data_IF_172847015407
#
_entry.id   IF_172847015407
#
_cell.length_a   1.000
_cell.length_b   1.000
_cell.length_c   1.000
_cell.angle_alpha   90.00
_cell.angle_beta   90.00
_cell.angle_gamma   90.00
#
_symmetry.space_group_name_H-M   'P 1'
#
loop_
_entity.id
_entity.type
_entity.pdbx_description
1 polymer ?
#
# COMPACT_ATOMS: atom_id res chain seq x y z
N UNK A 1 -32.11 -12.56 -38.08
CA UNK A 1 -32.85 -11.65 -39.90
C UNK A 1 -33.98 -11.07 -38.60
N UNK A 2 -34.41 -9.91 -37.96
CA UNK A 2 -35.31 -9.44 -37.79
C UNK A 2 -34.84 -7.83 -37.45
N UNK A 3 -34.59 -6.90 -37.99
CA UNK A 3 -34.30 -5.47 -37.67
C UNK A 3 -35.55 -4.53 -37.88
N UNK A 4 -36.25 -4.34 -36.56
CA UNK A 4 -37.17 -2.90 -36.88
C UNK A 4 -36.55 -1.56 -35.83
N UNK A 5 -36.44 -0.87 -36.81
CA UNK A 5 -35.20 0.74 -36.48
C UNK A 5 -36.15 1.79 -36.99
N UNK A 6 -36.74 2.83 -35.62
CA UNK A 6 -37.36 4.01 -36.37
C UNK A 6 -38.96 3.79 -36.21
N UNK A 7 -39.58 5.22 -35.74
CA UNK A 7 -39.83 6.60 -35.40
C UNK A 7 -39.97 6.97 -34.45
N UNK A 8 -39.61 8.14 -33.62
CA UNK A 8 -40.04 9.39 -33.14
C UNK A 8 -41.59 9.61 -32.72
N UNK A 9 -42.06 10.61 -31.29
CA UNK A 9 -42.02 12.02 -31.64
C UNK A 9 -42.03 12.58 -30.25
N UNK A 10 -41.42 13.28 -30.06
CA UNK A 10 -40.96 14.41 -28.74
C UNK A 10 -42.69 15.42 -28.43
N UNK A 11 -43.10 15.98 -27.47
CA UNK A 11 -42.69 16.81 -26.98
C UNK A 11 -43.24 17.28 -25.38
N UNK A 12 -41.56 18.44 -25.39
CA UNK A 12 -42.17 19.71 -24.35
C UNK A 12 -41.94 19.55 -22.66
N UNK A 13 -40.84 20.62 -22.56
CA UNK A 13 -40.70 21.69 -20.93
C UNK A 13 -40.68 20.65 -19.62
N UNK A 14 -39.67 21.18 -19.42
CA UNK A 14 -39.61 22.02 -18.31
C UNK A 14 -38.11 22.40 -17.69
N UNK A 15 -37.09 24.10 -17.84
CA UNK A 15 -36.61 24.55 -17.38
C UNK A 15 -36.15 24.68 -15.85
N UNK A 16 -35.33 24.66 -15.66
CA UNK A 16 -34.49 26.03 -14.21
C UNK A 16 -32.89 26.19 -14.73
N UNK A 17 -32.77 27.45 -15.37
CA UNK A 17 -31.37 28.12 -15.32
C UNK A 17 -31.11 28.93 -13.85
N UNK A 18 -29.77 29.12 -13.26
CA UNK A 18 -29.19 29.97 -12.54
C UNK A 18 -27.51 30.13 -13.23
N UNK A 19 -27.79 32.00 -13.30
CA UNK A 19 -26.65 32.12 -14.20
C UNK A 19 -26.02 33.22 -12.91
N UNK A 20 -24.88 33.09 -12.73
CA UNK A 20 -23.82 33.92 -12.08
C UNK A 20 -22.37 34.30 -13.02
N UNK A 21 -22.42 36.01 -13.13
CA UNK A 21 -21.36 36.04 -14.29
C UNK A 21 -19.60 36.12 -13.56
N UNK A 22 -18.98 35.95 -15.10
CA UNK A 22 -17.71 36.58 -14.72
C UNK A 22 -17.51 37.96 -14.44
N UNK A 23 -16.43 38.41 -13.64
CA UNK A 23 -15.42 39.92 -14.00
C UNK A 23 -14.19 38.97 -13.92
N UNK A 24 -13.89 40.03 -15.26
CA UNK A 24 -12.72 39.66 -15.75
C UNK A 24 -11.78 40.98 -15.14
N UNK A 25 -11.04 41.48 -14.85
CA UNK A 25 -10.00 42.73 -14.69
C UNK A 25 -9.06 42.27 -15.20
N UNK A 26 -8.16 42.68 -16.55
CA UNK A 26 -7.30 43.21 -17.04
C UNK A 26 -6.29 44.27 -16.43
N UNK A 27 -5.18 43.99 -15.74
CA UNK A 27 -3.96 45.14 -15.44
C UNK A 27 -2.81 44.82 -16.13
N UNK A 28 -2.20 45.62 -17.36
CA UNK A 28 -1.17 45.24 -18.02
C UNK A 28 -0.62 46.60 -17.71
N UNK A 29 0.88 46.48 -17.26
CA UNK A 29 1.51 47.08 -17.88
C UNK A 29 3.16 46.90 -17.18
N UNK A 30 4.44 47.11 -18.35
CA UNK A 30 5.66 46.95 -18.93
C UNK A 30 6.46 47.63 -18.04
N UNK A 31 7.38 46.59 -17.98
CA UNK A 31 9.08 46.60 -18.12
C UNK A 31 10.00 47.97 -17.93
N UNK A 32 11.12 47.38 -17.02
CA UNK A 32 12.54 47.79 -17.20
C UNK A 32 13.07 49.12 -16.64
N UNK A 33 14.55 49.24 -16.21
CA UNK A 33 15.49 48.34 -15.98
C UNK A 33 16.49 48.95 -15.16
N UNK A 34 17.67 48.30 -14.13
CA UNK A 34 18.49 48.14 -13.50
C UNK A 34 18.91 49.57 -12.39
N UNK A 35 20.64 48.87 -12.31
CA UNK A 35 21.11 48.57 -11.42
C UNK A 35 21.69 48.52 -10.09
N UNK A 36 22.66 47.60 -9.95
CA UNK A 36 24.08 47.80 -8.99
C UNK A 36 23.64 47.17 -7.50
N UNK A 37 24.59 45.83 -7.38
CA UNK A 37 25.75 45.86 -6.38
C UNK A 37 25.65 46.50 -4.80
N UNK A 38 25.47 46.24 -3.72
CA UNK A 38 26.73 45.62 -2.53
C UNK A 38 26.24 44.90 -1.90
N UNK A 39 27.66 44.20 -1.26
CA UNK A 39 27.60 43.15 0.35
C UNK A 39 27.65 43.91 1.59
N UNK A 40 27.63 42.63 2.53
CA UNK A 40 28.36 42.85 3.84
C UNK A 40 27.44 43.48 4.97
N UNK A 41 27.11 42.54 5.54
CA UNK A 41 27.53 42.01 6.89
C UNK A 41 27.48 43.08 8.43
N UNK A 42 26.53 42.34 9.35
CA UNK A 42 26.48 42.28 10.86
C UNK A 42 25.92 43.63 11.55
N UNK A 43 25.68 42.81 12.23
CA UNK A 43 24.98 42.30 13.94
C UNK A 43 24.07 43.53 14.76
N UNK A 44 23.52 42.92 15.69
CA UNK A 44 22.76 43.11 16.90
C UNK A 44 22.71 44.43 17.66
N UNK A 45 21.80 44.74 17.98
CA UNK A 45 21.30 44.75 19.85
C UNK A 45 20.09 45.91 19.92
N UNK A 46 19.26 45.45 20.72
CA UNK A 46 18.38 45.23 21.86
C UNK A 46 17.79 46.74 21.45
N UNK A 47 16.41 47.13 21.33
CA UNK A 47 15.20 48.02 22.51
C UNK A 47 14.75 47.94 21.88
N UNK A 48 13.47 47.20 22.92
CA UNK A 48 12.03 47.88 23.24
C UNK A 48 12.09 49.13 23.85
N UNK A 49 10.88 49.55 24.20
CA UNK A 49 9.29 49.32 24.56
C UNK A 49 8.40 50.09 23.28
N UNK A 50 7.51 50.02 23.81
CA UNK A 50 5.34 50.74 24.09
C UNK A 50 5.14 50.70 22.95
N UNK A 51 4.00 50.10 22.78
CA UNK A 51 2.52 50.27 22.96
C UNK A 51 2.03 51.22 21.55
N UNK A 52 1.45 50.32 20.80
CA UNK A 52 -0.19 51.04 20.57
C UNK A 52 -1.34 49.57 20.37
N UNK A 53 -2.34 50.15 20.61
CA UNK A 53 -3.60 49.70 20.95
C UNK A 53 -4.33 49.89 20.11
N UNK A 54 -5.65 48.87 19.62
CA UNK A 54 -6.60 48.84 18.78
C UNK A 54 -6.46 48.38 17.73
N UNK A 55 -7.34 47.32 16.58
CA UNK A 55 -8.40 47.07 17.16
C UNK A 55 -8.60 45.35 16.95
N UNK A 56 -9.23 44.41 17.22
CA UNK A 56 -9.67 43.42 17.16
C UNK A 56 -11.68 43.57 16.74
N UNK A 57 -11.89 42.57 15.70
CA UNK A 57 -13.61 42.91 15.69
C UNK A 57 -14.05 41.26 16.35
N UNK A 58 -14.91 41.67 17.36
CA UNK A 58 -15.88 40.90 17.57
C UNK A 58 -16.76 40.40 16.96
N UNK A 59 -17.02 38.89 17.55
CA UNK A 59 -18.55 38.32 17.45
C UNK A 59 -18.45 37.24 18.39
N UNK A 60 -19.29 37.61 19.37
CA UNK A 60 -19.85 36.70 20.41
C UNK A 60 -21.97 37.32 20.32
N UNK A 61 -22.09 36.14 20.21
CA UNK A 61 -23.42 35.68 20.51
C UNK A 61 -23.87 34.68 19.25
N UNK A 62 -24.50 33.49 20.01
CA UNK A 62 -25.09 33.09 21.06
C UNK A 62 -25.30 31.53 20.99
N UNK A 63 -24.98 30.96 22.47
CA UNK A 63 -25.33 29.56 22.83
C UNK A 63 -26.28 29.53 23.64
N UNK A 64 -27.66 28.99 23.56
CA UNK A 64 -28.20 28.68 24.71
C UNK A 64 -29.73 28.87 24.04
N UNK A 65 -30.21 27.24 23.91
CA UNK A 65 -31.18 26.99 23.92
C UNK A 65 -31.98 25.30 23.79
N UNK A 66 -31.63 24.48 24.15
CA UNK A 66 -32.22 23.07 23.95
C UNK A 66 -31.66 22.77 25.10
N UNK A 67 -32.78 22.20 26.30
CA UNK A 67 -32.15 21.22 27.33
C UNK A 67 -33.40 21.00 27.18
N UNK A 68 -34.35 19.72 27.37
CA UNK A 68 -34.89 18.92 27.48
C UNK A 68 -35.59 17.55 26.75
N UNK A 69 -34.82 16.59 26.76
CA UNK A 69 -35.72 15.33 27.24
C UNK A 69 -34.73 14.05 27.59
N UNK A 70 -34.46 13.83 28.65
CA UNK A 70 -33.65 12.49 29.58
C UNK A 70 -34.82 11.52 29.35
N UNK A 71 -33.81 10.58 28.74
CA UNK A 71 -34.25 9.24 29.12
C UNK A 71 -33.04 8.38 29.17
N UNK A 72 -32.56 7.69 30.17
CA UNK A 72 -32.34 6.86 30.76
C UNK A 72 -32.62 5.54 30.33
N UNK A 73 -31.85 4.56 29.51
CA UNK A 73 -32.37 3.08 29.50
C UNK A 73 -31.03 2.73 30.08
N UNK A 74 -31.07 2.29 31.19
CA UNK A 74 -29.43 1.20 31.97
C UNK A 74 -30.09 0.17 30.97
N UNK A 75 -29.03 -0.65 30.06
CA UNK A 75 -29.16 -1.97 29.56
C UNK A 75 -28.21 -2.82 31.14
N UNK A 76 -29.34 -3.30 32.17
CA UNK A 76 -28.44 -4.78 32.73
C UNK A 76 -27.70 -5.87 31.72
N UNK A 77 -27.02 -6.37 32.10
CA UNK A 77 -26.52 -7.73 32.10
C UNK A 77 -26.97 -8.44 33.04
N UNK A 78 -27.82 -9.42 32.23
CA UNK A 78 -28.03 -10.59 32.50
C UNK A 78 -29.35 -11.21 31.89
N UNK A 79 -29.49 -12.13 30.66
CA UNK A 79 -29.94 -12.68 30.29
C UNK A 79 -29.85 -13.11 28.66
N UNK A 80 -29.42 -14.12 28.41
CA UNK A 80 -29.53 -14.95 27.35
C UNK A 80 -28.26 -16.01 27.12
N UNK A 81 -28.38 -17.07 28.30
CA UNK A 81 -27.31 -18.13 28.07
C UNK A 81 -28.64 -19.06 27.65
N UNK A 82 -28.43 -20.04 26.33
CA UNK A 82 -28.94 -20.98 25.82
C UNK A 82 -30.52 -20.71 25.10
N UNK A 83 -29.69 -20.70 24.09
CA UNK A 83 -30.93 -21.81 22.46
C UNK A 83 -29.29 -22.02 21.81
N UNK A 84 -28.97 -23.06 21.84
CA UNK A 84 -28.36 -23.74 20.65
C UNK A 84 -29.25 -23.73 19.45
N UNK A 85 -29.67 -23.24 18.15
CA UNK A 85 -29.95 -23.98 17.16
C UNK A 85 -28.81 -24.04 16.17
N UNK A 86 -28.97 -25.09 15.86
CA UNK A 86 -28.16 -25.76 14.07
C UNK A 86 -28.37 -24.68 13.14
N UNK A 87 -27.89 -23.41 12.88
CA UNK A 87 -27.80 -22.78 11.70
C UNK A 87 -27.19 -21.90 11.34
N UNK A 88 -26.04 -21.59 11.70
CA UNK A 88 -24.54 -20.50 11.53
C UNK A 88 -23.73 -21.46 10.90
N UNK A 89 -23.90 -21.41 9.72
CA UNK A 89 -22.30 -21.98 8.91
C UNK A 89 -22.84 -21.55 7.17
N UNK A 90 -23.63 -20.31 7.21
CA UNK A 90 -22.75 -19.25 6.10
C UNK A 90 -21.76 -18.80 6.50
N UNK A 91 -20.79 -19.20 5.88
CA UNK A 91 -19.23 -19.33 6.03
C UNK A 91 -19.04 -17.86 6.81
N UNK A 92 -18.48 -17.61 7.93
CA UNK A 92 -18.35 -16.07 7.87
C UNK A 92 -16.69 -15.97 7.52
N UNK A 93 -16.74 -15.04 6.19
CA UNK A 93 -15.17 -14.92 5.69
C UNK A 93 -14.18 -14.62 6.98
N UNK A 94 -13.08 -15.51 6.57
CA UNK A 94 -12.23 -15.04 7.73
C UNK A 94 -11.30 -13.66 7.31
N UNK A 95 -11.06 -12.66 8.30
CA UNK A 95 -10.39 -11.71 8.35
C UNK A 95 -8.84 -11.85 7.05
N UNK A 96 -8.81 -10.87 6.30
CA UNK A 96 -7.93 -10.65 5.50
C UNK A 96 -6.88 -10.31 6.32
N UNK A 97 -6.76 -10.14 7.68
CA UNK A 97 -5.32 -9.92 8.87
C UNK A 97 -6.29 -10.90 10.20
N UNK A 98 -4.89 -11.83 10.89
CA UNK A 98 -5.70 -12.79 11.37
C UNK A 98 -4.23 -12.71 12.66
N UNK A 99 -4.98 -12.84 13.85
CA UNK A 99 -4.00 -12.64 14.86
C UNK A 99 -2.74 -13.51 15.25
N UNK A 100 -1.64 -14.14 16.12
CA UNK A 100 -0.90 -15.27 16.28
C UNK A 100 -1.79 -15.99 17.38
N UNK A 101 -2.83 -15.78 18.30
CA UNK A 101 -4.04 -16.49 18.81
C UNK A 101 -4.67 -17.05 17.96
N UNK A 102 -5.10 -16.15 17.27
CA UNK A 102 -5.99 -17.08 15.94
C UNK A 102 -4.92 -18.32 15.24
N UNK A 103 -4.00 -17.95 14.85
CA UNK A 103 -3.40 -18.77 13.82
C UNK A 103 -3.12 -20.15 14.73
N UNK A 104 -2.21 -20.03 15.78
CA UNK A 104 -2.46 -21.28 17.29
C UNK A 104 -3.37 -21.99 17.32
N UNK A 105 -4.49 -21.31 17.26
CA UNK A 105 -5.70 -22.15 17.59
C UNK A 105 -6.28 -23.00 16.52
N UNK A 106 -5.83 -22.75 15.35
CA UNK A 106 -6.16 -23.40 14.06
C UNK A 106 -4.82 -23.87 13.16
N UNK A 107 -3.94 -24.11 13.64
CA UNK A 107 -2.13 -25.02 12.94
C UNK A 107 -2.63 -25.92 12.15
N UNK A 108 -3.59 -26.74 12.98
CA UNK A 108 -4.12 -28.31 12.06
C UNK A 108 -5.23 -27.71 10.85
N UNK A 109 -5.59 -26.45 10.69
CA UNK A 109 -6.51 -26.36 9.46
C UNK A 109 -6.00 -25.58 8.75
N UNK A 110 -4.69 -24.89 8.65
CA UNK A 110 -4.18 -23.74 7.70
C UNK A 110 -3.02 -24.13 7.52
N UNK A 111 -2.82 -23.36 6.47
CA UNK A 111 -1.27 -23.77 5.78
C UNK A 111 -0.35 -21.98 6.15
N UNK A 112 0.47 -22.43 7.15
CA UNK A 112 1.23 -20.71 7.14
C UNK A 112 2.28 -21.15 6.23
N UNK A 113 2.43 -19.33 5.55
CA UNK A 113 3.04 -19.57 4.07
C UNK A 113 4.37 -18.14 4.68
N UNK A 114 5.61 -19.02 4.62
CA UNK A 114 6.95 -17.72 5.11
C UNK A 114 6.67 -17.19 3.82
N UNK A 115 6.98 -15.88 3.38
CA UNK A 115 6.91 -14.93 2.09
C UNK A 115 8.04 -14.16 2.65
N UNK A 116 9.17 -14.27 3.66
CA UNK A 116 9.96 -13.57 3.59
C UNK A 116 10.45 -13.45 2.39
N UNK A 117 11.00 -11.82 2.27
CA UNK A 117 11.74 -11.51 1.08
C UNK A 117 12.33 -10.12 1.80
N UNK A 118 13.99 -10.19 1.32
CA UNK A 118 14.80 -8.61 1.62
C UNK A 118 14.93 -8.38 0.36
N UNK A 119 15.12 -7.25 0.28
CA UNK A 119 15.79 -6.08 -0.71
C UNK A 119 17.37 -5.99 -0.64
N UNK A 120 18.07 -6.78 -1.58
CA UNK A 120 18.83 -6.79 -1.86
C UNK A 120 19.73 -5.76 -2.26
N UNK A 121 21.08 -5.62 -1.75
CA UNK A 121 21.87 -4.18 -2.09
C UNK A 121 21.88 -4.70 -3.77
N UNK A 122 21.98 -3.56 -4.66
CA UNK A 122 22.61 -3.81 -5.79
C UNK A 122 23.99 -4.32 -6.46
N UNK A 123 24.19 -5.36 -6.73
CA UNK A 123 25.03 -5.99 -6.88
C UNK A 123 26.15 -5.32 -8.29
N UNK A 124 25.72 -4.57 -8.68
CA UNK A 124 26.01 -3.85 -9.46
C UNK A 124 27.08 -2.88 -9.41
N UNK A 125 26.31 -2.02 -8.41
CA UNK A 125 27.56 -1.15 -7.70
C UNK A 125 29.06 -1.77 -6.70
N UNK A 126 28.90 -2.79 -6.58
CA UNK A 126 30.23 -3.15 -6.29
C UNK A 126 31.36 -3.28 -7.57
N UNK A 127 31.29 -3.27 -8.48
CA UNK A 127 31.78 -3.58 -9.63
C UNK A 127 32.39 -2.00 -10.06
N UNK A 128 31.29 -0.88 -9.79
CA UNK A 128 31.66 -0.14 -10.45
C UNK A 128 32.61 1.02 -9.63
N UNK A 129 33.42 0.94 -8.53
CA UNK A 129 34.27 0.93 -7.48
C UNK A 129 34.13 2.54 -6.93
N UNK A 130 33.13 3.26 -7.75
CA UNK A 130 33.25 4.92 -7.14
C UNK A 130 32.00 5.26 -6.94
N UNK A 131 31.08 5.49 -5.79
CA UNK A 131 30.22 6.22 -5.25
C UNK A 131 29.96 5.77 -3.89
N UNK A 132 29.73 6.68 -3.18
CA UNK A 132 29.31 6.98 -1.47
C UNK A 132 28.10 6.30 -1.63
N UNK A 133 27.68 5.41 -1.73
CA UNK A 133 26.35 4.89 -1.19
C UNK A 133 26.15 4.34 0.10
N UNK A 134 25.23 4.39 0.68
CA UNK A 134 25.20 4.82 2.05
C UNK A 134 24.88 3.37 2.72
N UNK A 135 25.35 1.94 1.52
CA UNK A 135 24.90 0.74 1.74
C UNK A 135 26.00 -0.17 1.52
N UNK A 136 26.94 0.17 1.07
CA UNK A 136 29.02 -0.53 1.14
C UNK A 136 29.36 0.19 1.77
N UNK A 137 30.81 -0.73 2.61
CA UNK A 137 32.00 -0.55 3.06
C UNK A 137 32.93 -1.18 2.45
N UNK A 138 34.55 -0.58 1.77
CA UNK A 138 35.43 -0.79 1.84
C UNK A 138 36.36 -1.77 2.83
N UNK A 139 35.94 -3.06 2.55
CA UNK A 139 37.39 -3.96 3.11
C UNK A 139 38.60 -4.17 2.89
N UNK A 140 39.61 -3.99 3.23
CA UNK A 140 40.50 -4.13 2.80
C UNK A 140 41.30 -5.21 2.39
N UNK A 141 40.51 -6.36 2.79
CA UNK A 141 40.88 -8.26 2.79
C UNK A 141 39.66 -8.33 1.64
N UNK A 142 38.46 -7.97 2.00
CA UNK A 142 37.48 -8.79 1.00
C UNK A 142 36.70 -7.60 0.09
N UNK A 143 37.18 -6.19 -0.17
CA UNK A 143 37.08 -4.93 -1.21
C UNK A 143 35.64 -4.57 -0.94
N UNK A 144 35.03 -3.88 -2.01
CA UNK A 144 33.99 -3.67 -1.00
C UNK A 144 32.49 -4.50 -1.05
N UNK A 145 32.06 -4.33 0.12
CA UNK A 145 31.19 -5.55 1.18
C UNK A 145 30.04 -4.42 1.36
N UNK A 146 28.77 -5.19 1.43
CA UNK A 146 27.54 -4.42 1.95
C UNK A 146 27.81 -3.95 3.30
N UNK A 147 27.47 -2.87 4.43
CA UNK A 147 27.62 -2.05 4.88
C UNK A 147 26.80 -3.53 6.79
N UNK A 148 25.47 -4.14 6.04
CA UNK A 148 24.72 -4.79 6.39
C UNK A 148 25.17 -6.69 6.29
N UNK A 149 24.76 -7.36 6.62
CA UNK A 149 25.08 -8.72 6.27
C UNK A 149 23.98 -8.94 5.03
N UNK A 150 24.47 -9.47 4.11
CA UNK A 150 23.34 -9.87 3.13
C UNK A 150 22.39 -11.24 3.73
N UNK A 151 21.14 -10.79 3.84
CA UNK A 151 20.14 -11.83 4.61
C UNK A 151 19.61 -12.83 3.30
N UNK A 152 19.40 -14.10 4.01
CA UNK A 152 18.98 -15.41 3.02
C UNK A 152 17.55 -15.59 3.69
N UNK A 153 16.91 -15.36 3.07
CA UNK A 153 15.46 -15.35 3.50
C UNK A 153 15.19 -17.28 3.79
N UNK A 154 15.33 -18.04 2.71
CA UNK A 154 15.13 -19.12 2.40
C UNK A 154 15.87 -20.04 4.12
N UNK A 155 17.21 -19.65 3.87
CA UNK A 155 18.35 -20.06 4.89
C UNK A 155 18.17 -19.66 6.57
N UNK A 156 17.04 -18.48 6.56
CA UNK A 156 16.52 -18.08 8.00
C UNK A 156 15.38 -19.28 8.06
N UNK A 157 14.35 -19.29 6.60
CA UNK A 157 13.14 -20.26 7.44
C UNK A 157 13.68 -21.47 7.31
N UNK A 158 14.63 -22.31 7.21
CA UNK A 158 15.36 -23.52 7.18
C UNK A 158 15.67 -22.97 9.07
N UNK A 159 16.63 -22.53 9.32
CA UNK A 159 16.71 -22.40 10.75
C UNK A 159 15.71 -22.05 11.57
N UNK A 160 14.55 -21.40 11.18
CA UNK A 160 13.01 -21.30 12.14
C UNK A 160 11.91 -21.01 11.47
N UNK A 161 11.36 -21.52 11.66
CA UNK A 161 9.96 -21.43 11.12
C UNK A 161 8.43 -21.62 11.80
N UNK A 162 6.93 -21.24 11.44
CA UNK A 162 6.02 -22.12 12.03
C UNK A 162 5.97 -23.43 11.84
N UNK A 163 5.43 -24.10 12.85
CA UNK A 163 5.26 -25.51 12.51
C UNK A 163 4.46 -25.63 11.07
N UNK A 164 4.42 -26.72 10.23
CA UNK A 164 4.00 -26.65 9.06
C UNK A 164 3.85 -25.75 8.15
N UNK A 165 4.95 -24.60 8.19
CA UNK A 165 4.80 -23.30 7.43
C UNK A 165 5.28 -24.32 5.61
N UNK A 166 5.08 -23.40 4.79
CA UNK A 166 5.79 -23.47 3.34
C UNK A 166 6.38 -22.19 2.99
N UNK A 167 7.25 -22.64 2.17
CA UNK A 167 8.74 -21.44 2.41
C UNK A 167 7.90 -20.89 0.54
N UNK A 168 7.19 -19.36 0.58
CA UNK A 168 7.40 -18.76 -0.72
C UNK A 168 8.01 -17.64 -0.87
N UNK A 169 9.14 -18.19 -2.36
CA UNK A 169 10.00 -17.23 -3.11
C UNK A 169 9.38 -16.58 -4.09
N UNK A 170 9.30 -15.39 -3.50
CA UNK A 170 8.77 -13.88 -4.19
C UNK A 170 9.58 -14.11 -5.46
N UNK A 171 10.80 -14.32 -5.47
CA UNK A 171 11.64 -14.09 -6.98
C UNK A 171 11.76 -15.27 -7.59
N UNK A 172 11.57 -16.34 -7.03
CA UNK A 172 11.03 -17.35 -8.11
C UNK A 172 9.69 -18.08 -8.49
N UNK A 173 9.15 -17.53 -7.38
CA UNK A 173 7.29 -17.32 -8.22
C UNK A 173 6.86 -15.90 -8.40
N UNK A 174 7.37 -16.05 -9.93
CA UNK A 174 7.41 -14.13 -10.34
C UNK A 174 7.22 -14.68 -11.76
N UNK A 175 7.04 -13.54 -12.81
CA UNK A 175 7.36 -13.64 -14.09
C UNK A 175 8.82 -13.48 -14.27
N UNK A 176 9.28 -14.75 -14.77
CA UNK A 176 10.79 -14.82 -14.81
C UNK A 176 11.79 -13.90 -16.21
N UNK A 177 10.38 -14.10 -16.97
CA UNK A 177 10.62 -13.54 -18.41
C UNK A 177 10.85 -12.19 -18.84
N UNK A 178 9.92 -11.35 -17.72
CA UNK A 178 9.68 -10.19 -17.41
C UNK A 178 11.19 -9.25 -17.32
N UNK A 179 12.44 -8.01 -17.68
CA UNK A 179 12.87 -7.32 -16.91
C UNK A 179 12.58 -6.86 -15.71
N UNK A 180 11.46 -6.38 -15.26
CA UNK A 180 10.94 -6.52 -14.20
C UNK A 180 10.94 -7.07 -13.03
N UNK A 181 11.17 -6.75 -11.76
CA UNK A 181 11.05 -6.91 -10.61
C UNK A 181 9.67 -7.76 -10.19
N UNK A 182 9.96 -8.69 -9.68
CA UNK A 182 8.63 -9.45 -8.89
C UNK A 182 7.01 -9.28 -9.80
N UNK A 183 7.40 -9.06 -10.94
CA UNK A 183 5.90 -9.23 -11.72
C UNK A 183 5.08 -10.89 -11.34
N UNK A 184 3.91 -10.53 -11.15
CA UNK A 184 2.83 -11.56 -11.20
C UNK A 184 3.40 -12.56 -12.23
N UNK A 185 3.59 -14.17 -11.97
CA UNK A 185 3.86 -14.80 -12.86
C UNK A 185 2.39 -15.47 -13.29
N UNK A 186 2.67 -16.23 -14.88
CA UNK A 186 1.57 -16.80 -15.22
C UNK A 186 0.81 -17.37 -14.24
N UNK A 187 -0.67 -17.48 -14.76
CA UNK A 187 -1.68 -18.99 -14.11
C UNK A 187 -1.09 -20.04 -14.00
N UNK A 188 0.04 -20.25 -15.32
CA UNK A 188 0.17 -21.91 -15.05
C UNK A 188 1.24 -21.83 -14.05
N UNK A 189 2.22 -21.22 -14.20
CA UNK A 189 3.50 -20.72 -13.29
C UNK A 189 3.33 -20.83 -12.02
N UNK A 190 1.90 -20.21 -11.64
CA UNK A 190 1.26 -20.17 -10.52
C UNK A 190 0.72 -21.17 -9.43
N UNK A 191 0.41 -22.29 -10.82
CA UNK A 191 -0.21 -23.59 -10.29
C UNK A 191 0.57 -24.45 -9.89
N UNK A 192 1.81 -24.27 -11.15
CA UNK A 192 2.65 -25.68 -11.08
C UNK A 192 3.47 -25.17 -9.52
N UNK A 193 3.52 -24.03 -9.18
CA UNK A 193 4.60 -23.34 -7.87
C UNK A 193 3.85 -23.51 -6.66
N UNK A 194 2.55 -23.50 -6.83
CA UNK A 194 1.62 -23.12 -5.53
C UNK A 194 1.08 -24.82 -5.33
N UNK A 195 0.95 -26.05 -6.22
CA UNK A 195 0.42 -27.07 -6.41
C UNK A 195 2.08 -27.67 -5.84
N UNK A 196 3.01 -27.50 -6.42
CA UNK A 196 4.54 -28.01 -5.52
C UNK A 196 4.66 -27.50 -4.08
N UNK A 197 3.98 -26.56 -3.31
CA UNK A 197 3.86 -26.32 -2.10
C UNK A 197 2.69 -27.00 -1.35
N UNK A 198 2.03 -28.14 -1.89
CA UNK A 198 1.02 -28.90 -1.47
C UNK A 198 -0.46 -28.73 -1.02
N UNK A 199 -0.92 -26.94 -1.41
CA UNK A 199 -1.45 -25.96 -1.44
C UNK A 199 -2.55 -26.16 -2.28
N UNK A 200 -3.86 -26.30 -2.48
CA UNK A 200 -4.82 -26.15 -3.34
C UNK A 200 -6.06 -25.06 -3.00
N UNK A 201 -7.07 -24.76 -3.77
CA UNK A 201 -7.83 -23.70 -3.74
C UNK A 201 -8.70 -23.63 -2.81
N UNK A 202 -8.92 -24.72 -1.83
CA UNK A 202 -9.63 -24.98 -0.80
C UNK A 202 -8.69 -24.69 0.48
N UNK A 203 -7.75 -24.71 0.84
CA UNK A 203 -6.61 -24.28 1.94
C UNK A 203 -7.28 -23.07 2.14
N UNK A 204 -6.57 -22.96 3.60
CA UNK A 204 -6.61 -21.68 4.20
C UNK A 204 -5.07 -21.49 4.33
N UNK A 205 -4.76 -20.14 3.35
CA UNK A 205 -3.51 -19.77 3.90
C UNK A 205 -3.72 -18.74 4.71
N UNK A 206 -2.57 -18.90 5.65
CA UNK A 206 -1.78 -17.77 6.80
C UNK A 206 -0.19 -17.50 5.95
N UNK A 207 -0.31 -16.06 5.60
CA UNK A 207 0.85 -15.50 5.00
C UNK A 207 1.64 -14.69 6.24
N UNK A 208 2.76 -14.41 6.46
CA UNK A 208 4.04 -14.29 7.35
C UNK A 208 5.22 -13.70 6.92
N UNK A 209 5.88 -12.95 7.44
CA UNK A 209 7.46 -12.78 7.46
C UNK A 209 7.97 -12.44 8.58
N UNK A 210 9.47 -12.31 8.31
CA UNK A 210 10.21 -12.32 10.02
C UNK A 210 10.25 -10.24 9.96
N UNK A 211 9.64 -9.47 9.45
CA UNK A 211 9.48 -7.99 9.08
C UNK A 211 8.61 -7.89 9.88
N UNK A 212 7.18 -8.26 10.24
CA UNK A 212 6.13 -7.99 10.64
C UNK A 212 5.19 -8.53 9.17
N UNK A 213 5.30 -7.37 9.13
CA UNK A 213 4.44 -6.77 7.91
C UNK A 213 4.72 -6.35 7.00
N UNK A 214 5.65 -6.69 5.72
CA UNK A 214 6.43 -6.25 5.08
C UNK A 214 6.10 -6.73 3.39
N UNK A 215 6.39 -8.13 3.56
CA UNK A 215 6.76 -9.01 2.18
C UNK A 215 5.70 -10.19 1.52
N UNK A 216 4.71 -10.44 3.22
CA UNK A 216 3.86 -11.23 3.04
C UNK A 216 2.24 -10.08 2.43
N UNK A 217 2.02 -9.21 2.85
CA UNK A 217 0.94 -9.02 2.15
C UNK A 217 1.08 -8.89 0.46
N UNK A 218 2.06 -8.94 0.30
CA UNK A 218 2.54 -9.28 -1.31
C UNK A 218 2.00 -10.64 -2.08
N UNK A 219 2.03 -11.97 -1.45
CA UNK A 219 1.72 -12.92 -1.46
C UNK A 219 0.14 -13.46 -1.29
N UNK A 220 0.11 -12.56 0.05
CA UNK A 220 -1.61 -12.19 0.40
C UNK A 220 -2.36 -11.94 -0.77
N UNK A 221 -1.73 -10.75 -1.65
CA UNK A 221 -2.63 -10.52 -2.90
C UNK A 221 -2.44 -10.87 -3.78
N UNK A 222 -0.77 -12.23 -4.26
CA UNK A 222 -1.19 -12.64 -5.17
C UNK A 222 -2.12 -13.91 -5.46
N UNK A 223 -2.54 -14.71 -4.39
CA UNK A 223 -3.29 -15.76 -3.55
C UNK A 223 -4.37 -15.18 -4.98
N UNK A 224 -4.68 -13.85 -3.78
CA UNK A 224 -6.28 -13.25 -4.60
C UNK A 224 -6.79 -12.55 -5.70
N UNK A 225 -5.15 -12.48 -6.53
CA UNK A 225 -5.32 -12.68 -7.87
C UNK A 225 -5.32 -13.65 -8.64
N UNK A 226 -4.87 -14.72 -7.91
CA UNK A 226 -5.01 -16.60 -8.71
C UNK A 226 -6.58 -16.72 -8.08
N UNK A 227 -7.50 -16.35 -7.38
CA UNK A 227 -8.80 -16.63 -6.96
C UNK A 227 -8.59 -17.10 -5.78
N UNK A 228 -7.89 -17.44 -5.28
CA UNK A 228 -8.08 -17.90 -3.60
C UNK A 228 -8.26 -17.08 -2.76
N UNK A 229 -9.29 -17.45 -2.01
CA UNK A 229 -10.37 -16.88 -1.55
C UNK A 229 -10.14 -16.90 -0.33
N UNK A 230 -9.59 -18.03 0.54
CA UNK A 230 -9.00 -18.36 2.25
C UNK A 230 -7.75 -18.02 2.26
N UNK A 231 -7.29 -16.96 2.25
CA UNK A 231 -5.92 -15.95 2.21
C UNK A 231 -6.17 -14.77 3.38
N UNK A 232 -5.13 -15.08 4.19
CA UNK A 232 -5.05 -14.23 5.24
C UNK A 232 -3.58 -13.48 5.52
N UNK A 233 -3.18 -12.61 6.39
CA UNK A 233 -2.08 -12.39 6.16
C UNK A 233 -1.72 -12.55 8.14
N UNK A 234 -1.10 -12.92 9.09
CA UNK A 234 -0.56 -12.93 10.03
C UNK A 234 -0.23 -11.60 10.78
N UNK A 235 -0.84 -11.14 11.66
CA UNK A 235 -0.47 -9.47 12.25
C UNK A 235 0.75 -9.91 13.28
N UNK A 236 1.32 -9.01 12.58
CA UNK A 236 3.00 -8.95 13.39
C UNK A 236 3.90 -9.90 12.96
N UNK A 237 3.55 -10.67 12.37
CA UNK A 237 4.42 -11.56 11.44
C UNK A 237 4.98 -12.36 12.60
N UNK A 238 6.02 -13.46 12.10
CA UNK A 238 7.13 -14.13 13.11
C UNK A 238 7.53 -12.98 14.33
N UNK A 239 7.96 -11.49 14.22
CA UNK A 239 8.29 -10.87 15.50
C UNK A 239 7.57 -11.00 16.37
N UNK A 240 5.94 -10.65 16.00
CA UNK A 240 4.94 -10.74 17.32
C UNK A 240 4.51 -12.29 17.75
N UNK A 241 4.75 -13.56 16.45
CA UNK A 241 4.72 -14.67 16.99
C UNK A 241 5.98 -15.24 18.27
N UNK A 242 6.82 -14.47 18.27
CA UNK A 242 8.55 -15.54 18.63
C UNK A 242 8.22 -14.47 20.01
N UNK A 243 8.02 -13.31 20.14
CA UNK A 243 7.70 -12.41 21.22
C UNK A 243 6.28 -12.66 22.29
N UNK A 244 5.91 -13.65 21.80
CA UNK A 244 4.66 -14.44 22.84
C UNK A 244 4.90 -15.54 23.32
N UNK A 245 6.40 -16.13 22.72
CA UNK A 245 6.96 -17.25 23.18
C UNK A 245 6.33 -18.62 22.46
N UNK A 246 5.71 -18.33 21.50
CA UNK A 246 4.80 -19.48 20.83
C UNK A 246 6.41 -20.21 20.01
N UNK A 247 5.89 -21.73 19.49
CA UNK A 247 6.70 -22.51 18.89
C UNK A 247 6.89 -22.54 17.59
N UNK A 248 8.51 -22.46 16.94
CA UNK A 248 8.76 -22.56 16.23
C UNK A 248 9.85 -24.13 15.61
N UNK A 249 10.22 -24.65 14.77
CA UNK A 249 10.69 -25.44 14.36
C UNK A 249 11.65 -25.15 13.58
N UNK A 250 13.29 -26.20 13.27
CA UNK A 250 13.66 -26.06 12.03
C UNK A 250 13.37 -27.28 11.23
N UNK A 251 12.30 -28.20 11.48
CA UNK A 251 12.22 -29.13 10.29
C UNK A 251 11.08 -28.74 9.43
N UNK A 252 12.12 -28.79 7.80
CA UNK A 252 11.34 -28.79 6.87
C UNK A 252 10.68 -29.60 6.22
N UNK A 253 9.45 -29.77 6.29
CA UNK A 253 8.29 -30.53 5.84
C UNK A 253 8.79 -31.04 4.04
N UNK A 254 8.83 -32.06 4.05
CA UNK A 254 8.71 -32.01 2.03
C UNK A 254 6.93 -32.03 1.96
N UNK A 255 6.97 -30.79 1.26
CA UNK A 255 5.28 -30.73 0.71
C UNK A 255 4.92 -32.20 -0.47
N UNK A 256 3.77 -32.81 -0.30
CA UNK A 256 3.06 -33.71 -0.96
C UNK A 256 2.77 -32.71 -2.33
N UNK A 257 2.99 -32.71 -3.64
CA UNK A 257 2.63 -32.13 -4.48
C UNK A 257 0.67 -32.33 -4.75
N UNK A 258 0.15 -31.18 -5.08
CA UNK A 258 -1.01 -31.00 -4.90
C UNK A 258 -1.52 -30.38 -6.45
N UNK A 259 -2.32 -30.70 -6.52
CA UNK A 259 -3.28 -30.19 -8.01
C UNK A 259 -3.58 -28.25 -7.21
N UNK A 260 -3.34 -27.93 -8.13
CA UNK A 260 -3.76 -26.55 -7.90
C UNK A 260 -4.69 -25.60 -9.21
N UNK A 261 -5.55 -25.13 -9.12
CA UNK A 261 -6.33 -24.54 -10.07
C UNK A 261 -6.62 -22.75 -10.07
N UNK A 262 -5.87 -21.84 -11.23
CA UNK A 262 -6.19 -20.83 -10.38
C UNK A 262 -7.44 -19.99 -11.05
N UNK A 263 -8.10 -18.80 -10.87
CA UNK A 263 -8.85 -18.19 -10.99
C UNK A 263 -8.42 -16.70 -11.51
N UNK A 264 -7.36 -16.48 -12.29
CA UNK A 264 -7.13 -14.90 -13.05
C UNK A 264 -7.81 -13.85 -12.15
N UNK A 265 -8.10 -13.10 -11.56
CA UNK A 265 -8.66 -11.77 -11.16
C UNK A 265 -8.09 -10.58 -12.06
N UNK A 266 -8.55 -10.55 -13.44
CA UNK A 266 -7.90 -9.10 -13.91
C UNK A 266 -8.11 -7.81 -13.18
N UNK A 267 -9.19 -7.49 -12.36
CA UNK A 267 -9.66 -7.10 -12.10
C UNK A 267 -8.97 -6.35 -10.64
N UNK A 268 -8.17 -7.08 -10.19
CA UNK A 268 -7.19 -6.54 -9.17
C UNK A 268 -5.86 -6.06 -9.53
N UNK A 269 -5.34 -6.29 -10.92
CA UNK A 269 -4.16 -6.00 -11.70
C UNK A 269 -4.29 -4.29 -12.39
N UNK A 270 -3.97 -3.41 -12.53
CA UNK A 270 -3.53 -2.49 -13.63
C UNK A 270 -2.47 -2.48 -14.17
N UNK A 271 -2.58 -2.52 -15.62
CA UNK A 271 -1.11 -1.89 -16.48
C UNK A 271 -0.75 -1.15 -16.90
N UNK A 272 -0.18 -0.43 -17.00
CA UNK A 272 0.73 0.34 -16.96
C UNK A 272 0.10 1.05 -18.56
N UNK A 273 -0.41 0.61 -19.19
CA UNK A 273 -0.65 1.51 -20.57
C UNK A 273 -1.99 2.09 -20.10
N UNK A 274 -2.83 1.19 -19.38
CA UNK A 274 -4.19 1.89 -18.70
C UNK A 274 -3.43 2.83 -17.86
N UNK A 275 -2.47 3.36 -16.96
CA UNK A 275 -2.21 3.87 -15.52
C UNK A 275 -2.06 5.12 -16.86
N UNK A 276 -1.18 4.48 -17.70
CA UNK A 276 -0.53 5.94 -18.50
C UNK A 276 -1.77 6.87 -19.31
N UNK A 277 -2.30 5.73 -20.04
CA UNK A 277 -3.92 6.95 -20.22
C UNK A 277 -4.19 7.65 -19.39
N UNK A 278 -4.96 7.13 -18.15
CA UNK A 278 -5.14 7.92 -16.76
C UNK A 278 -4.36 9.31 -16.54
N UNK A 279 -3.20 9.11 -16.95
CA UNK A 279 -2.41 10.31 -15.97
C UNK A 279 -1.98 11.33 -17.46
N UNK A 280 -2.58 10.49 -18.29
CA UNK A 280 -1.70 11.68 -19.30
C UNK A 280 -2.88 12.15 -20.08
N UNK A 281 -4.31 11.75 -20.25
CA UNK A 281 -5.59 12.41 -21.06
C UNK A 281 -6.25 12.98 -19.36
N UNK A 282 -6.80 14.09 -19.78
CA UNK A 282 -7.22 14.99 -19.21
C UNK A 282 -9.18 14.25 -18.79
N UNK A 283 -9.60 13.64 -19.92
CA UNK A 283 -10.89 12.53 -19.61
C UNK A 283 -10.77 11.79 -19.03
N UNK A 284 -9.68 11.23 -18.75
CA UNK A 284 -9.52 10.16 -17.65
C UNK A 284 -8.83 10.40 -16.36
N UNK A 285 -8.81 11.64 -16.30
CA UNK A 285 -7.44 12.28 -15.20
C UNK A 285 -8.15 11.93 -14.02
N UNK A 286 -9.24 11.63 -13.83
CA UNK A 286 -10.05 11.24 -12.37
C UNK A 286 -10.47 9.99 -12.48
N UNK A 287 -10.19 8.89 -12.92
CA UNK A 287 -10.87 7.89 -12.80
C UNK A 287 -10.17 6.95 -11.41
N UNK A 288 -9.24 7.75 -11.31
CA UNK A 288 -8.35 6.71 -10.11
C UNK A 288 -7.84 7.68 -9.25
N UNK A 289 -7.25 6.93 -7.99
CA UNK A 289 -6.63 8.08 -6.99
C UNK A 289 -5.26 6.84 -7.08
N UNK A 290 -4.54 7.42 -7.22
CA UNK A 290 -2.90 6.87 -7.12
C UNK A 290 -2.37 6.90 -5.32
N UNK A 291 -2.20 5.62 -5.02
CA UNK A 291 -1.25 5.46 -3.59
C UNK A 291 -0.30 5.08 -3.48
N UNK A 292 0.91 5.75 -3.36
CA UNK A 292 2.31 5.09 -3.72
C UNK A 292 2.61 5.10 -2.22
N UNK A 293 3.32 3.86 -2.00
CA UNK A 293 3.59 3.05 -0.63
C UNK A 293 5.06 3.43 -0.41
N UNK A 294 5.83 3.94 -1.34
CA UNK A 294 7.16 4.36 -0.98
C UNK A 294 7.60 5.14 0.25
N UNK A 295 8.70 5.29 1.10
CA UNK A 295 9.21 6.09 1.75
C UNK A 295 8.56 7.79 1.39
N UNK A 296 8.45 8.58 2.37
CA UNK A 296 8.42 9.87 1.57
C UNK A 296 9.54 11.06 0.83
N UNK A 297 10.64 10.58 0.88
CA UNK A 297 11.74 11.13 0.39
C UNK A 297 12.34 10.29 -1.09
N UNK A 298 11.60 8.96 -1.09
CA UNK A 298 12.06 9.12 -2.25
C UNK A 298 10.53 9.41 -3.26
N UNK A 299 9.57 9.53 -2.91
CA UNK A 299 8.67 9.90 -3.75
C UNK A 299 8.60 11.27 -3.94
N UNK A 300 8.85 12.29 -2.81
CA UNK A 300 9.28 13.42 -3.54
C UNK A 300 10.62 13.81 -4.11
N UNK A 301 11.28 12.99 -4.22
CA UNK A 301 12.67 13.16 -5.34
C UNK A 301 14.14 13.38 -4.39
N UNK A 302 13.75 13.36 -2.95
CA UNK A 302 14.65 14.08 -2.20
C UNK A 302 15.49 12.48 -1.99
N UNK A 303 15.40 11.49 -2.11
CA UNK A 303 16.31 10.06 -1.48
C UNK A 303 16.38 9.25 -2.88
N UNK A 304 17.16 8.79 -3.56
CA UNK A 304 17.57 8.03 -4.55
C UNK A 304 16.51 6.54 -4.20
N UNK A 305 16.45 5.95 -5.37
CA UNK A 305 15.82 4.93 -5.64
C UNK A 305 16.85 3.83 -4.73
N UNK A 306 16.40 2.23 -4.68
CA UNK A 306 17.25 1.22 -4.97
C UNK A 306 18.37 1.05 -6.16
N UNK A 307 17.57 1.45 -6.76
CA UNK A 307 18.33 0.94 -8.46
C UNK A 307 18.80 2.14 -9.09
N UNK A 308 19.88 2.53 -9.22
CA UNK A 308 20.45 3.10 -9.06
C UNK A 308 20.58 4.24 -10.40
N UNK A 309 20.20 3.46 -11.91
CA UNK A 309 19.70 3.87 -12.84
C UNK A 309 18.55 5.00 -12.88
N UNK A 310 17.69 4.60 -11.70
CA UNK A 310 16.03 5.22 -11.98
C UNK A 310 16.06 6.66 -11.13
N UNK A 311 15.15 7.36 -11.74
CA UNK A 311 14.75 9.00 -11.22
C UNK A 311 14.24 8.74 -10.00
N UNK A 312 14.47 9.49 -8.48
CA UNK A 312 13.67 9.28 -7.67
C UNK A 312 12.26 10.26 -7.90
N UNK A 313 10.86 10.67 -6.97
CA UNK A 313 10.14 11.27 -7.38
C UNK A 313 8.95 10.21 -7.79
N UNK A 314 7.92 11.21 -8.27
CA UNK A 314 6.33 10.14 -8.21
C UNK A 314 5.34 10.62 -9.76
N UNK A 315 4.58 9.40 -9.62
CA UNK A 315 3.42 9.49 -11.01
C UNK A 315 2.17 11.15 -10.59
N UNK A 316 2.18 12.00 -11.40
CA UNK A 316 1.45 12.97 -11.41
C UNK A 316 0.18 12.39 -10.61
N UNK A 317 0.33 13.67 -9.75
CA UNK A 317 -1.26 13.32 -8.83
C UNK A 317 -1.18 11.99 -7.81
N UNK A 318 -0.39 11.21 -7.88
CA UNK A 318 -0.24 10.41 -6.79
C UNK A 318 -0.22 11.12 -5.13
N UNK A 319 -0.76 10.12 -4.41
CA UNK A 319 -1.04 10.49 -3.04
C UNK A 319 0.37 9.58 -2.55
N UNK A 320 1.46 9.92 -1.30
CA UNK A 320 2.05 9.03 -0.79
C UNK A 320 1.48 8.63 0.56
N UNK A 321 1.13 7.52 0.79
CA UNK A 321 0.93 6.75 1.71
C UNK A 321 2.28 5.65 1.92
N UNK A 322 3.08 5.80 2.74
CA UNK A 322 3.89 4.88 3.31
C UNK A 322 3.94 4.05 3.97
N UNK A 323 4.11 2.35 3.51
CA UNK A 323 3.55 1.18 4.01
C UNK A 323 4.17 1.16 5.29
N UNK A 324 5.39 1.64 5.72
CA UNK A 324 5.88 1.70 7.04
C UNK A 324 5.11 2.76 7.92
N UNK A 325 3.85 4.19 7.48
CA UNK A 325 3.63 4.36 8.24
C UNK A 325 2.23 4.05 8.61
N UNK A 326 1.50 2.76 7.92
CA UNK A 326 0.41 1.54 8.24
C UNK A 326 0.78 0.11 9.40
N UNK A 327 2.11 0.14 9.89
CA UNK A 327 2.64 -0.31 10.73
C UNK A 327 2.94 0.21 11.91
N UNK A 328 2.64 -0.23 12.98
CA UNK A 328 2.76 -0.08 14.42
C UNK A 328 4.52 -0.46 14.72
N UNK A 329 5.59 0.41 14.42
CA UNK A 329 7.18 -0.01 14.77
C UNK A 329 7.81 -0.80 15.93
N UNK A 330 6.80 -0.82 16.98
CA UNK A 330 7.06 -1.45 17.96
C UNK A 330 6.17 -2.97 18.32
N UNK A 331 5.22 -3.11 18.28
CA UNK A 331 4.69 -4.04 17.86
C UNK A 331 4.65 -5.16 16.62
N UNK A 332 4.86 -4.51 15.47
CA UNK A 332 4.82 -5.15 14.04
C UNK A 332 3.50 -5.61 13.51
N UNK A 333 2.68 -4.84 14.21
CA UNK A 333 1.34 -5.35 13.52
C UNK A 333 0.56 -3.87 12.63
N UNK A 334 0.08 -4.32 12.01
CA UNK A 334 -1.25 -3.31 11.32
C UNK A 334 -1.65 -2.43 12.00
N UNK A 335 -1.86 -0.77 11.47
CA UNK A 335 -2.52 0.08 12.89
C UNK A 335 -3.66 -0.01 13.05
N UNK A 336 -4.37 0.03 13.86
CA UNK A 336 -5.96 -0.37 14.15
C UNK A 336 -6.96 1.10 12.71
N UNK A 337 -7.70 0.14 12.36
CA UNK A 337 -8.46 0.51 11.10
C UNK A 337 -8.76 2.41 11.42
N UNK A 338 -9.57 2.48 12.47
CA UNK A 338 -10.04 4.04 12.77
C UNK A 338 -8.29 4.78 12.31
N UNK A 339 -7.05 4.83 13.26
CA UNK A 339 -5.85 5.45 13.11
C UNK A 339 -5.38 5.17 11.46
N UNK A 340 -5.68 3.85 10.57
CA UNK A 340 -5.14 3.97 8.91
C UNK A 340 -6.37 5.18 8.31
N UNK A 341 -7.92 5.02 8.94
CA UNK A 341 -8.72 5.68 8.14
C UNK A 341 -7.72 7.07 8.72
N UNK A 342 -7.95 7.85 9.63
CA UNK A 342 -7.05 9.48 10.18
C UNK A 342 -6.10 9.59 9.11
N UNK A 343 -5.55 8.40 9.01
CA UNK A 343 -4.24 9.14 8.27
C UNK A 343 -4.50 8.96 6.32
N UNK A 344 -4.91 8.33 5.71
CA UNK A 344 -5.86 8.24 4.75
C UNK A 344 -6.77 9.46 4.47
N UNK A 345 -7.64 10.09 5.57
CA UNK A 345 -8.09 11.45 5.86
C UNK A 345 -7.14 12.47 5.86
N UNK A 346 -6.24 12.16 6.73
CA UNK A 346 -5.02 14.06 6.97
C UNK A 346 -4.34 13.65 5.18
N UNK A 347 -3.94 12.95 4.17
CA UNK A 347 -3.47 12.72 3.23
C UNK A 347 -4.54 12.58 2.05
N UNK A 348 -5.55 12.96 1.99
CA UNK A 348 -6.56 13.57 1.19
C UNK A 348 -7.00 12.25 0.35
N UNK A 349 -6.91 10.90 1.04
CA UNK A 349 -7.47 9.81 0.40
C UNK A 349 -8.94 10.09 -0.21
N UNK A 350 -9.96 9.83 -0.57
CA UNK A 350 -11.50 9.58 -0.66
C UNK A 350 -11.51 7.75 -0.94
N UNK A 351 -12.14 7.53 -0.05
CA UNK A 351 -12.42 5.93 -0.10
C UNK A 351 -13.44 5.94 -1.20
N UNK A 352 -14.41 6.50 -1.37
CA UNK A 352 -15.96 6.66 -1.96
C UNK A 352 -15.40 6.25 -3.53
N UNK A 353 -14.11 6.43 -3.85
CA UNK A 353 -13.07 6.31 -5.45
C UNK A 353 -12.42 4.92 -5.58
N UNK A 354 -12.45 4.81 -6.71
CA UNK A 354 -11.40 3.83 -7.31
C UNK A 354 -10.31 3.92 -6.94
N UNK A 355 -9.06 3.29 -6.31
CA UNK A 355 -7.57 3.53 -6.33
C UNK A 355 -7.29 2.33 -7.06
N UNK A 356 -6.42 2.74 -7.42
CA UNK A 356 -4.68 2.32 -7.36
C UNK A 356 -3.30 2.06 -6.57
N UNK A 357 -2.70 1.25 -6.18
CA UNK A 357 -2.11 0.81 -5.45
C UNK A 357 -0.71 0.92 -5.83
N UNK A 358 0.32 1.43 -5.28
CA UNK A 358 1.64 1.34 -6.29
C UNK A 358 2.94 1.26 -5.36
N UNK A 359 4.05 0.88 -5.53
CA UNK A 359 5.62 1.58 -4.71
C UNK A 359 6.29 1.52 -5.72
N UNK A 360 7.69 0.59 -5.16
CA UNK A 360 9.05 0.32 -5.65
C UNK A 360 8.56 -0.76 -7.22
N UNK A 361 7.95 -1.86 -6.67
CA UNK A 361 8.36 -3.06 -7.62
C UNK A 361 7.14 -4.25 -6.88
N UNK A 362 5.96 -3.60 -6.87
CA UNK A 362 4.40 -4.21 -6.47
C UNK A 362 4.76 -5.06 -4.79
N UNK A 363 5.74 -4.97 -3.91
CA UNK A 363 5.71 -5.60 -3.01
C UNK A 363 4.88 -5.24 -1.52
N UNK A 364 5.50 -3.67 -1.36
CA UNK A 364 5.07 -3.05 -0.41
C UNK A 364 3.57 -1.94 -0.68
N UNK A 365 3.05 -1.75 -2.26
CA UNK A 365 1.99 -1.53 -2.65
C UNK A 365 0.72 -2.54 -2.15
N UNK A 366 1.23 -3.34 -1.64
CA UNK A 366 0.27 -4.87 -1.05
C UNK A 366 -0.17 -4.53 0.28
N UNK A 367 0.44 -3.83 0.87
CA UNK A 367 0.05 -3.49 2.56
C UNK A 367 -0.57 -2.32 2.69
N UNK A 368 -0.72 -1.11 1.60
CA UNK A 368 -1.78 -0.33 1.39
C UNK A 368 -2.78 -1.36 0.74
N UNK A 369 -3.18 -2.27 0.03
CA UNK A 369 -3.66 -2.34 -0.64
C UNK A 369 -4.43 -3.07 0.67
N UNK A 370 -4.19 -4.26 1.83
CA UNK A 370 -4.31 -4.95 2.66
C UNK A 370 -5.65 -3.84 3.86
N UNK A 371 -4.62 -2.80 4.27
CA UNK A 371 -4.82 -1.57 4.98
C UNK A 371 -6.07 -1.09 4.48
N UNK A 372 -6.21 -0.62 3.02
CA UNK A 372 -7.79 -0.45 2.60
C UNK A 372 -8.90 -1.69 2.66
N UNK A 373 -8.55 -2.78 2.26
CA UNK A 373 -8.95 -3.60 2.88
C UNK A 373 -10.33 -4.11 4.12
N UNK A 374 -9.26 -3.51 5.11
CA UNK A 374 -9.08 -3.46 6.81
C UNK A 374 -10.58 -2.73 6.80
N UNK A 375 -10.05 -1.48 6.18
CA UNK A 375 -10.97 -0.22 6.78
C UNK A 375 -12.21 -0.62 5.42
N UNK A 376 -12.49 -1.44 5.25
CA UNK A 376 -13.42 -2.08 4.54
C UNK A 376 -13.60 -1.29 3.21
N UNK A 377 -12.47 -0.84 2.60
CA UNK A 377 -12.33 -0.43 0.93
C UNK A 377 -11.79 -1.52 0.36
N UNK A 378 -13.16 -2.78 -0.15
CA UNK A 378 -13.13 -3.97 -0.84
C UNK A 378 -13.23 -4.03 -2.05
N UNK A 379 -13.89 -2.89 -2.76
CA UNK A 379 -14.19 -2.72 -4.19
C UNK A 379 -13.37 -1.80 -5.00
N UNK A 380 -13.58 -1.66 -6.40
CA UNK A 380 -12.65 -0.86 -7.31
C UNK A 380 -11.08 -0.66 -6.62
N UNK A 381 -10.47 -1.75 -6.14
CA UNK A 381 -9.28 -1.16 -6.01
C UNK A 381 -8.04 -2.07 -6.86
N UNK A 382 -7.21 -1.37 -7.80
CA UNK A 382 -5.87 -2.24 -8.19
C UNK A 382 -5.08 -2.13 -7.67
N UNK A 383 -4.11 -2.80 -8.00
CA UNK A 383 -2.50 -2.69 -7.71
C UNK A 383 -1.84 -2.72 -9.01
N UNK A 384 -0.62 -1.50 -9.01
CA UNK A 384 0.41 -1.35 -10.00
C UNK A 384 1.57 -2.29 -9.84
N UNK A 385 1.44 -2.99 -10.44
CA UNK A 385 2.22 -4.45 -10.26
C UNK A 385 3.83 -3.89 -10.82
N UNK A 386 4.02 -3.38 -11.95
CA UNK A 386 5.27 -2.97 -12.37
C UNK A 386 6.06 -1.45 -11.89
N UNK A 387 4.71 -0.91 -11.04
CA UNK A 387 5.53 0.03 -10.27
C UNK A 387 6.42 1.04 -10.47
N UNK A 388 6.73 1.40 -9.69
CA UNK A 388 7.69 2.79 -9.78
C UNK A 388 8.92 1.74 -10.82
N UNK A 389 9.49 1.10 -10.56
CA UNK A 389 10.67 0.72 -11.15
C UNK A 389 9.87 0.60 -13.23
N UNK A 390 8.83 -0.07 -13.60
CA UNK A 390 8.31 0.16 -14.72
C UNK A 390 8.25 1.64 -15.16
N UNK A 391 7.42 2.36 -14.15
CA UNK A 391 7.20 3.71 -14.94
C UNK A 391 8.49 4.50 -15.36
N UNK A 392 9.43 4.87 -14.17
CA UNK A 392 10.47 5.33 -14.19
C UNK A 392 11.70 4.74 -15.25
N UNK A 393 11.13 3.62 -15.93
CA UNK A 393 12.05 3.37 -17.01
C UNK A 393 11.55 3.36 -18.25
N UNK A 394 10.54 4.63 -18.34
CA UNK A 394 9.73 4.27 -19.84
C UNK A 394 10.10 5.75 -19.70
N UNK A 395 10.25 6.48 -21.08
CA UNK A 395 10.82 7.73 -21.29
C UNK A 395 9.62 8.42 -21.67
N UNK A 396 8.20 8.35 -21.87
CA UNK A 396 7.13 8.80 -22.26
C UNK A 396 6.13 9.02 -20.62
N UNK A 397 7.15 8.18 -19.15
CA UNK A 397 5.87 8.57 -18.59
C UNK A 397 6.45 9.93 -17.79
N UNK A 398 5.44 10.61 -17.41
CA UNK A 398 5.41 12.08 -16.99
C UNK A 398 6.25 12.03 -15.45
N UNK A 399 6.85 12.28 -14.66
CA UNK A 399 7.36 12.39 -13.68
C UNK A 399 7.37 13.86 -12.78
N UNK A 400 7.14 13.65 -11.11
CA UNK A 400 6.86 15.04 -10.47
C UNK A 400 8.02 14.62 -9.56
N UNK A 401 8.62 16.00 -9.43
CA UNK A 401 9.13 15.94 -7.35
C UNK A 401 8.72 17.21 -6.64
N UNK A 402 9.18 17.09 -5.79
CA UNK A 402 8.67 18.40 -5.04
C UNK A 402 9.48 19.42 -5.35
N UNK A 403 8.90 20.41 -5.48
CA UNK A 403 9.57 21.66 -6.04
C UNK A 403 9.75 22.82 -4.40
#
# INVERSE_FOLDING_TARGET
MAINVMNSRIPVSAVYRLTILRRTTVVSRLAHPGPRNRTCHSATIFSTPRSFESRRPSWILNLRTFASSSRQMAFSNEELRHEGTQEETAGRQVSPLVTTSWLAENLSRVIPVDATWYLQPDSSIASKGRRKDDNWVFDPAQGMKPKQPVKDARKEYAERHIQGARFFDIDHIADRLSSLPHMLPSPEEFEEHVGALGITENDHVVVYDLHGIFSSPRVWWTFKVFGHRNVSVLDGGLPKWLREGRHVTNEVDKAVKSTYRADFQEDLVIDYQTLLVHVTDFMYAKNFQILDARPRGRFAGFTAEPRASLPSGHIPSAINIPASELIDPETKTMLPPQEILRRMFIDNVDLDRPIVTMCGSGVTAATVFLALEIVGKTGDVKLYDGSWTEWASKSKSPIKTWT
#
